data_IF_540274265053
#
_entry.id   IF_540274265053
#
_cell.length_a   1.000
_cell.length_b   1.000
_cell.length_c   1.000
_cell.angle_alpha   90.00
_cell.angle_beta   90.00
_cell.angle_gamma   90.00
#
_symmetry.space_group_name_H-M   'P 1'
#
loop_
_entity.id
_entity.type
_entity.pdbx_description
1 polymer ?
#
# COMPACT_ATOMS: atom_id res chain seq x y z
N UNK A 1 -10.43 -8.47 1.55
CA UNK A 1 -10.66 -8.23 3.03
C UNK A 1 -10.23 -6.75 2.86
N UNK A 2 -11.29 -6.08 3.54
CA UNK A 2 -11.40 -4.31 3.54
C UNK A 2 -11.25 -3.96 5.20
N UNK A 3 -10.25 -2.80 5.00
CA UNK A 3 -10.24 -1.97 6.16
C UNK A 3 -11.13 -1.17 6.33
N UNK A 4 -11.95 -0.52 6.81
CA UNK A 4 -13.77 0.74 6.59
C UNK A 4 -12.58 1.33 7.92
N UNK A 5 -12.39 3.16 7.30
CA UNK A 5 -12.42 4.01 8.39
C UNK A 5 -10.74 4.10 8.34
N UNK A 6 -10.05 4.04 8.11
CA UNK A 6 -8.54 4.73 7.86
C UNK A 6 -8.68 6.11 8.24
N UNK A 7 -8.58 6.85 9.30
CA UNK A 7 -8.27 8.30 9.46
C UNK A 7 -7.54 9.08 8.38
N UNK A 8 -7.35 9.22 7.48
CA UNK A 8 -6.13 10.11 6.97
C UNK A 8 -6.21 11.11 7.48
N UNK A 9 -4.51 12.06 6.64
CA UNK A 9 -4.35 13.62 6.51
C UNK A 9 -5.32 14.34 6.87
N UNK A 10 -5.91 15.43 7.80
CA UNK A 10 -7.00 16.53 7.30
C UNK A 10 -8.60 15.89 7.99
N UNK A 11 -8.73 14.42 8.82
CA UNK A 11 -9.66 13.81 9.12
C UNK A 11 -10.73 12.86 7.82
N UNK A 12 -9.62 12.93 6.81
CA UNK A 12 -10.16 12.05 5.89
C UNK A 12 -10.30 10.53 6.12
N UNK A 13 -11.46 9.96 6.16
CA UNK A 13 -11.85 8.96 5.77
C UNK A 13 -12.04 8.26 5.00
N UNK A 14 -10.77 6.72 4.72
CA UNK A 14 -11.15 5.84 4.00
C UNK A 14 -10.77 4.80 3.85
N UNK A 15 -11.32 3.96 3.42
CA UNK A 15 -11.63 2.61 3.12
C UNK A 15 -11.00 2.24 2.45
N UNK A 16 -9.72 1.05 2.51
CA UNK A 16 -8.28 0.37 2.05
C UNK A 16 -8.64 -0.73 1.50
N UNK A 17 -8.70 -1.17 0.60
CA UNK A 17 -8.47 -3.18 0.29
C UNK A 17 -7.77 -3.65 0.51
N UNK A 18 -7.66 -4.39 1.22
CA UNK A 18 -6.17 -5.45 1.73
C UNK A 18 -6.04 -6.77 0.99
N UNK A 19 -4.71 -7.40 0.75
CA UNK A 19 -4.69 -8.24 0.28
C UNK A 19 -5.11 -9.32 1.33
N UNK A 20 -5.88 -10.52 0.66
CA UNK A 20 -6.53 -11.55 2.12
C UNK A 20 -5.51 -11.98 3.02
N UNK A 21 -4.09 -12.06 2.44
CA UNK A 21 -3.43 -12.66 3.67
C UNK A 21 -2.41 -11.83 4.58
N UNK A 22 -3.12 -10.00 4.16
CA UNK A 22 -2.78 -9.26 4.83
C UNK A 22 -4.00 -9.40 6.21
N UNK A 23 -5.14 -9.69 5.63
CA UNK A 23 -6.56 -9.68 6.25
C UNK A 23 -6.20 -11.16 7.47
N UNK A 24 -5.83 -12.19 6.83
CA UNK A 24 -5.82 -13.11 7.92
C UNK A 24 -4.74 -12.88 9.09
N UNK A 25 -3.28 -12.42 8.80
CA UNK A 25 -2.47 -12.51 9.85
C UNK A 25 -2.90 -11.24 10.44
N UNK A 26 -3.49 -10.07 10.47
CA UNK A 26 -4.13 -9.30 10.94
C UNK A 26 -5.89 -9.76 11.94
N UNK A 27 -6.18 -10.82 11.59
CA UNK A 27 -6.95 -12.08 12.50
C UNK A 27 -6.93 -12.45 13.19
N UNK A 28 -5.44 -13.02 13.19
CA UNK A 28 -4.53 -13.97 13.81
C UNK A 28 -3.88 -13.15 14.70
N UNK A 29 -3.29 -12.09 14.41
CA UNK A 29 -3.23 -10.76 15.72
C UNK A 29 -4.30 -10.33 16.59
N UNK A 30 -5.40 -10.21 16.18
CA UNK A 30 -6.61 -9.28 17.18
C UNK A 30 -6.66 -11.06 17.88
N UNK A 31 -7.18 -12.26 17.20
CA UNK A 31 -7.79 -13.04 18.18
C UNK A 31 -6.32 -13.41 19.37
N UNK A 32 -5.21 -13.69 18.92
CA UNK A 32 -3.89 -13.82 19.81
C UNK A 32 -3.80 -13.04 20.95
N UNK A 33 -3.72 -11.32 20.18
CA UNK A 33 -3.76 -10.74 21.67
C UNK A 33 -5.05 -9.85 22.08
N UNK A 34 -6.10 -10.72 22.24
CA UNK A 34 -7.55 -10.65 22.19
C UNK A 34 -8.24 -9.29 22.46
N UNK A 35 -8.09 -8.74 21.30
CA UNK A 35 -8.46 -7.31 20.47
C UNK A 35 -9.81 -7.69 20.35
N UNK A 36 -10.80 -6.82 20.80
CA UNK A 36 -12.05 -6.74 20.75
C UNK A 36 -12.26 -5.10 20.39
N UNK A 37 -11.78 -4.34 20.69
CA UNK A 37 -12.03 -2.74 20.84
C UNK A 37 -10.64 -1.99 20.99
N UNK A 38 -10.63 -0.92 21.01
CA UNK A 38 -9.74 0.13 20.59
C UNK A 38 -8.35 -0.77 19.57
N UNK A 39 -7.16 0.44 19.85
CA UNK A 39 -6.00 0.44 18.84
C UNK A 39 -5.82 -1.14 18.10
N UNK A 40 -5.55 -1.61 17.17
CA UNK A 40 -5.00 -3.16 16.26
C UNK A 40 -3.56 -3.41 17.20
N UNK A 41 -2.74 -2.48 16.92
CA UNK A 41 -1.62 -2.05 17.43
C UNK A 41 -1.17 -1.20 19.10
N UNK A 42 -1.38 -1.73 19.55
CA UNK A 42 -1.19 -1.44 21.51
C UNK A 42 0.14 -1.46 21.60
N UNK A 43 0.18 0.01 22.76
CA UNK A 43 1.67 0.16 23.13
C UNK A 43 1.22 -1.10 24.23
N UNK A 44 2.73 -1.57 24.86
CA UNK A 44 3.43 -2.00 26.06
C UNK A 44 4.27 -1.43 26.51
N UNK A 45 3.73 -1.15 27.78
CA UNK A 45 5.53 -0.09 28.77
C UNK A 45 6.23 -1.15 29.40
N UNK A 46 7.24 -0.67 29.77
CA UNK A 46 8.31 -1.37 30.66
C UNK A 46 7.51 -2.57 31.36
N UNK A 47 6.31 -1.64 32.23
CA UNK A 47 6.18 -2.85 33.54
C UNK A 47 5.05 -3.70 32.71
N UNK A 48 4.86 -4.11 31.09
CA UNK A 48 3.71 -5.10 30.78
C UNK A 48 2.85 -4.57 31.05
N UNK A 49 2.23 -3.46 31.14
CA UNK A 49 0.66 -2.73 31.20
C UNK A 49 0.56 -2.52 29.83
N UNK A 50 -0.70 -2.22 29.59
CA UNK A 50 -1.15 -2.19 27.80
C UNK A 50 -2.23 -0.79 28.13
N UNK A 51 -0.83 0.65 27.77
CA UNK A 51 -2.20 1.37 28.16
C UNK A 51 -3.37 1.84 26.85
N UNK A 52 -4.31 2.28 26.97
CA UNK A 52 -5.16 2.79 25.95
C UNK A 52 -5.55 3.27 24.40
N UNK A 53 -3.76 3.80 24.43
CA UNK A 53 -3.45 4.08 23.32
C UNK A 53 -2.47 2.94 22.53
N UNK A 54 -2.27 3.24 20.99
CA UNK A 54 -1.69 2.75 20.23
C UNK A 54 -0.13 3.07 20.11
N UNK A 55 0.25 2.12 19.16
CA UNK A 55 1.61 2.30 18.85
C UNK A 55 1.92 3.99 18.09
N UNK A 56 3.01 4.72 18.92
CA UNK A 56 3.16 5.99 18.30
C UNK A 56 4.20 5.74 16.78
N UNK A 57 4.64 7.01 16.51
CA UNK A 57 4.95 6.77 14.93
C UNK A 57 6.16 6.04 15.37
N UNK A 58 7.10 6.26 16.33
CA UNK A 58 8.72 6.24 16.65
C UNK A 58 8.75 4.47 16.49
N UNK A 59 7.61 3.71 17.00
CA UNK A 59 7.24 2.43 17.08
C UNK A 59 7.38 1.91 15.72
N UNK A 60 6.66 2.57 15.10
CA UNK A 60 6.42 1.69 13.57
C UNK A 60 7.90 2.23 12.55
N UNK A 61 8.50 3.25 13.17
CA UNK A 61 9.83 3.49 12.85
C UNK A 61 10.93 2.48 13.23
N UNK A 62 11.13 2.28 14.64
CA UNK A 62 11.94 0.85 14.98
C UNK A 62 11.53 -0.55 14.28
N UNK A 63 10.46 -0.70 14.43
CA UNK A 63 9.84 -2.00 13.60
C UNK A 63 10.33 -2.11 12.15
N UNK A 64 9.97 -1.15 11.30
CA UNK A 64 10.40 -1.16 9.96
C UNK A 64 11.98 -1.16 9.99
N UNK A 65 12.74 -0.53 10.49
CA UNK A 65 13.90 -0.51 10.90
C UNK A 65 14.82 -1.74 11.57
N UNK A 66 14.29 -2.57 12.50
CA UNK A 66 14.30 -3.77 12.35
C UNK A 66 14.56 -4.73 11.71
N UNK A 67 12.97 -4.66 11.08
CA UNK A 67 12.17 -5.87 9.80
C UNK A 67 13.79 -5.70 8.75
N UNK A 68 13.89 -4.30 7.85
CA UNK A 68 14.95 -3.89 7.56
C UNK A 68 16.85 -4.96 7.99
N UNK A 69 16.69 -4.37 8.58
CA UNK A 69 18.29 -4.80 9.19
C UNK A 69 18.26 -6.54 8.99
N UNK A 70 17.37 -6.90 9.55
CA UNK A 70 17.26 -8.12 9.39
C UNK A 70 17.26 -8.90 8.04
N UNK A 71 17.05 -8.20 6.69
CA UNK A 71 17.06 -8.61 5.28
C UNK A 71 18.48 -7.90 4.95
N UNK A 72 19.10 -7.38 5.65
CA UNK A 72 20.32 -7.04 5.07
C UNK A 72 19.88 -5.28 4.81
N UNK A 73 19.11 -4.28 4.68
CA UNK A 73 18.83 -3.46 4.38
C UNK A 73 19.34 -2.04 5.50
N UNK A 74 19.48 -1.06 4.90
CA UNK A 74 20.03 0.16 5.51
C UNK A 74 19.24 1.18 5.00
N UNK A 75 18.47 2.08 5.89
CA UNK A 75 18.09 3.40 5.80
C UNK A 75 16.90 3.41 5.25
N UNK A 76 15.84 2.34 5.34
CA UNK A 76 14.42 2.04 4.93
C UNK A 76 13.92 2.71 5.60
N UNK A 77 13.06 3.66 5.79
CA UNK A 77 11.86 4.80 6.23
C UNK A 77 10.52 3.56 6.11
N UNK A 78 9.02 4.08 6.85
CA UNK A 78 7.99 3.50 6.15
C UNK A 78 7.33 3.99 5.11
N UNK A 79 7.70 5.32 4.68
CA UNK A 79 7.60 6.14 3.64
C UNK A 79 8.11 5.61 2.21
N UNK A 80 8.99 5.15 2.74
CA UNK A 80 9.99 4.18 1.22
C UNK A 80 8.93 2.65 1.17
N UNK A 81 8.45 2.15 2.11
CA UNK A 81 7.84 0.95 1.90
C UNK A 81 6.30 1.41 1.18
N UNK A 82 5.84 2.19 1.59
CA UNK A 82 4.95 2.96 0.93
C UNK A 82 4.84 3.36 -0.69
N UNK A 83 5.77 4.33 -1.03
CA UNK A 83 6.92 4.40 -2.54
C UNK A 83 6.85 2.66 -3.00
N UNK A 84 7.24 1.71 -2.66
CA UNK A 84 7.99 0.38 -3.18
C UNK A 84 6.45 -0.01 -3.25
N UNK A 85 5.43 -0.18 -2.28
CA UNK A 85 3.85 -0.39 -3.08
C UNK A 85 3.31 -0.14 -3.99
N UNK A 86 3.30 1.64 -4.00
CA UNK A 86 2.89 1.84 -5.07
C UNK A 86 3.22 1.00 -5.86
N UNK A 87 4.94 1.10 -6.42
CA UNK A 87 5.58 1.14 -7.42
C UNK A 87 5.00 -0.58 -8.13
N UNK A 88 5.15 -1.39 -6.78
CA UNK A 88 4.72 -3.24 -7.23
C UNK A 88 3.10 -3.22 -7.82
N UNK A 89 2.43 -2.47 -7.41
CA UNK A 89 1.00 -2.27 -7.96
C UNK A 89 1.13 -1.97 -9.45
N UNK A 90 1.84 -0.41 -9.59
CA UNK A 90 1.81 -0.27 -11.25
C UNK A 90 2.64 -1.53 -12.08
N UNK A 91 4.04 -2.09 -11.83
CA UNK A 91 4.54 -3.04 -12.20
C UNK A 91 3.62 -4.39 -12.21
N UNK A 92 2.51 -4.85 -11.45
CA UNK A 92 1.42 -5.52 -11.55
C UNK A 92 0.66 -5.48 -12.38
N UNK A 93 0.37 -4.32 -13.27
CA UNK A 93 -0.67 -3.90 -14.09
C UNK A 93 -1.85 -2.74 -13.31
N UNK A 94 -1.35 -2.85 -12.21
CA UNK A 94 -2.81 -1.82 -11.60
C UNK A 94 -2.86 -0.36 -12.39
N UNK A 95 -4.19 0.00 -12.25
CA UNK A 95 -4.37 1.25 -12.87
C UNK A 95 -3.77 2.44 -11.83
N UNK A 96 -3.50 3.78 -12.18
CA UNK A 96 -3.29 4.71 -11.88
C UNK A 96 -4.44 5.35 -10.48
N UNK A 97 -5.71 5.24 -11.49
CA UNK A 97 -6.13 5.71 -10.22
C UNK A 97 -6.92 4.78 -9.03
N UNK A 98 -6.78 3.61 -9.11
CA UNK A 98 -7.01 2.40 -8.29
C UNK A 98 -5.35 2.86 -7.11
N UNK A 99 -4.49 2.76 -7.81
CA UNK A 99 -3.16 3.05 -7.12
C UNK A 99 -3.44 4.71 -6.04
N UNK A 100 -4.09 5.41 -6.93
CA UNK A 100 -4.10 6.86 -5.82
C UNK A 100 -5.11 6.81 -4.84
N UNK A 101 -6.23 6.13 -5.30
CA UNK A 101 -7.08 5.79 -4.26
C UNK A 101 -6.88 5.05 -3.00
N UNK A 102 -5.64 3.80 -3.20
CA UNK A 102 -5.15 2.84 -2.42
C UNK A 102 -4.10 3.64 -1.51
N UNK A 103 -3.67 4.92 -1.79
CA UNK A 103 -2.71 5.85 -1.16
C UNK A 103 -3.61 6.92 -0.53
N UNK A 104 -4.67 7.04 -1.40
CA UNK A 104 -5.51 8.18 -0.87
C UNK A 104 -4.47 9.45 -1.50
N UNK A 105 -4.08 9.77 -2.06
CA UNK A 105 -3.54 11.46 -2.92
C UNK A 105 -4.46 11.70 -3.42
N UNK A 106 -4.61 13.27 -2.91
CA UNK A 106 -4.89 14.12 -3.84
C UNK A 106 -5.62 14.31 -5.09
N UNK A 107 -4.52 13.62 -5.91
CA UNK A 107 -4.60 14.08 -7.47
C UNK A 107 -4.01 12.93 -8.30
N UNK A 108 -3.91 12.30 -9.33
CA UNK A 108 -3.39 11.37 -10.07
C UNK A 108 -1.75 11.98 -10.66
N UNK A 109 -2.22 13.15 -10.35
CA UNK A 109 -0.30 13.54 -10.46
C UNK A 109 0.24 13.76 -9.52
N UNK A 110 -0.42 13.63 -8.22
CA UNK A 110 0.65 13.40 -7.20
C UNK A 110 0.92 11.47 -7.17
N UNK A 111 0.54 10.95 -7.39
CA UNK A 111 0.46 9.45 -7.72
C UNK A 111 2.02 9.46 -8.96
N UNK A 112 1.25 9.89 -10.28
CA UNK A 112 2.81 9.76 -11.31
C UNK A 112 3.64 10.46 -10.78
N UNK A 113 4.20 11.25 -10.25
CA UNK A 113 5.50 11.56 -9.44
C UNK A 113 5.90 10.43 -8.47
N UNK A 114 5.07 10.12 -7.66
CA UNK A 114 5.62 9.23 -6.45
C UNK A 114 5.92 7.95 -7.34
N UNK A 115 5.52 7.45 -8.62
CA UNK A 115 6.14 6.50 -9.38
C UNK A 115 6.88 6.92 -10.63
N UNK A 116 7.46 8.09 -11.03
CA UNK A 116 8.29 7.99 -11.87
C UNK A 116 7.80 7.82 -13.13
N UNK A 117 6.99 7.95 -13.10
CA UNK A 117 5.65 7.46 -14.54
C UNK A 117 7.06 7.82 -15.98
N UNK A 118 7.21 7.14 -16.86
CA UNK A 118 7.66 7.87 -18.08
C UNK A 118 6.86 7.28 -19.32
N UNK A 119 6.32 7.83 -20.28
CA UNK A 119 5.98 7.39 -21.66
C UNK A 119 6.72 5.89 -22.04
N UNK A 120 5.72 4.82 -22.23
CA UNK A 120 6.36 3.56 -22.60
C UNK A 120 6.42 3.81 -24.35
N UNK A 121 8.04 3.87 -24.57
CA UNK A 121 7.88 4.19 -26.32
C UNK A 121 7.97 2.74 -27.22
N UNK A 122 8.50 1.74 -26.52
CA UNK A 122 8.48 0.50 -27.47
C UNK A 122 7.21 -0.27 -27.16
N UNK A 123 6.32 -0.04 -26.19
CA UNK A 123 5.11 -1.24 -26.03
C UNK A 123 3.88 0.07 -25.97
N UNK A 124 3.28 0.34 -27.26
CA UNK A 124 2.08 1.63 -27.07
C UNK A 124 0.86 0.73 -26.51
N UNK A 125 0.08 1.45 -25.18
CA UNK A 125 -1.17 1.08 -24.66
C UNK A 125 -2.24 0.70 -25.59
N UNK A 126 -2.36 1.63 -26.68
CA UNK A 126 -2.92 1.08 -27.49
C UNK A 126 -2.78 -0.06 -28.32
N UNK A 127 -2.07 -0.69 -28.59
CA UNK A 127 -1.93 -1.92 -29.04
C UNK A 127 -2.56 -3.09 -28.67
N UNK A 128 -3.27 -2.48 -27.42
CA UNK A 128 -4.12 -3.93 -26.60
C UNK A 128 -5.38 -3.59 -26.47
N UNK A 129 -5.94 -2.52 -28.05
CA UNK A 129 -7.24 -2.35 -28.07
C UNK A 129 -8.29 -3.14 -28.84
N UNK A 130 -8.01 -4.60 -29.06
CA UNK A 130 -8.66 -5.24 -29.56
C UNK A 130 -9.28 -4.60 -30.96
N UNK A 131 -8.84 -3.81 -31.71
CA UNK A 131 -9.42 -3.38 -33.18
C UNK A 131 -8.99 -2.83 -33.77
N UNK A 132 -7.41 -3.79 -34.24
CA UNK A 132 -5.97 -4.22 -35.06
C UNK A 132 -7.39 -4.62 -36.24
N UNK A 133 -6.44 -3.79 -37.37
CA UNK A 133 -7.38 -4.30 -38.75
C UNK A 133 -6.82 -5.79 -39.00
N UNK A 134 -7.67 -7.10 -39.49
CA UNK A 134 -7.63 -8.32 -39.21
C UNK A 134 -6.17 -8.43 -40.68
N UNK A 135 -5.29 -9.04 -40.35
CA UNK A 135 -4.15 -9.46 -40.95
C UNK A 135 -4.42 -9.30 -42.42
N UNK A 136 -5.64 -10.45 -42.78
CA UNK A 136 -5.98 -10.86 -44.01
C UNK A 136 -5.99 -8.86 -44.81
N UNK A 137 -6.46 -8.38 -44.19
CA UNK A 137 -7.34 -7.21 -45.01
C UNK A 137 -5.84 -5.87 -45.95
N UNK A 138 -4.30 -6.30 -45.09
CA UNK A 138 -3.22 -5.25 -46.14
C UNK A 138 -2.63 -5.98 -46.95
N UNK A 139 -3.14 -7.00 -47.58
CA UNK A 139 -2.26 -7.92 -48.02
C UNK A 139 -3.05 -7.91 -49.91
N UNK A 140 -3.75 -6.82 -50.27
CA UNK A 140 -4.04 -6.25 -51.42
C UNK A 140 -3.98 -5.29 -51.81
#
# INVERSE_FOLDING_TARGET
MVFADLIGKGGHIRTVPIPDWVGNALQDWTSQAAITTGPIFRAINKAGRIPPHGFTPKVIWEVVKRAASACGLSNVAPHDLRRTCARLCHLAGGELEQIQFLLGHVSVQTTERYLGCKQRLRNAVNDHIGIEPDSATVAQ
#
